data_IF_280540978201
#
_entry.id   IF_280540978201
#
_cell.length_a   1.000
_cell.length_b   1.000
_cell.length_c   1.000
_cell.angle_alpha   90.00
_cell.angle_beta   90.00
_cell.angle_gamma   90.00
#
_symmetry.space_group_name_H-M   'P 1'
#
loop_
_entity.id
_entity.type
_entity.pdbx_description
1 polymer ?
#
# COMPACT_ATOMS: atom_id res chain seq x y z
N UNK A 1 -3.97 -11.11 11.32
CA UNK A 1 -4.71 -12.42 12.22
C UNK A 1 -5.33 -13.73 11.45
N UNK A 2 -5.91 -13.41 10.06
CA UNK A 2 -6.85 -14.54 9.89
C UNK A 2 -5.34 -15.67 8.58
N UNK A 3 -4.75 -15.32 8.48
CA UNK A 3 -4.11 -15.66 7.76
C UNK A 3 -3.90 -17.42 7.85
N UNK A 4 -3.18 -18.08 8.90
CA UNK A 4 -3.07 -18.62 9.48
C UNK A 4 -4.29 -19.73 9.69
N UNK A 5 -5.41 -18.96 9.84
CA UNK A 5 -6.20 -19.37 9.91
C UNK A 5 -7.25 -20.38 8.31
N UNK A 6 -7.10 -19.42 7.51
CA UNK A 6 -7.38 -19.88 6.00
C UNK A 6 -5.94 -21.04 5.43
N UNK A 7 -4.60 -20.50 5.99
CA UNK A 7 -4.32 -21.76 5.16
C UNK A 7 -4.32 -23.07 5.82
N UNK A 8 -4.72 -22.65 7.36
CA UNK A 8 -4.94 -24.28 7.83
C UNK A 8 -6.22 -25.02 7.55
N UNK A 9 -7.45 -24.25 6.77
CA UNK A 9 -8.37 -24.58 6.32
C UNK A 9 -8.06 -24.88 4.65
N UNK A 10 -7.28 -24.49 3.79
CA UNK A 10 -7.21 -25.18 2.35
C UNK A 10 -8.17 -23.41 1.68
N UNK A 11 -8.19 -22.52 2.59
CA UNK A 11 -8.46 -21.53 1.59
C UNK A 11 -7.44 -20.82 1.32
N UNK A 12 -7.66 -20.29 -0.11
CA UNK A 12 -6.87 -19.16 -0.87
C UNK A 12 -7.34 -17.82 -0.44
N UNK A 13 -6.09 -17.01 0.23
CA UNK A 13 -6.34 -15.39 -0.30
C UNK A 13 -5.50 -14.73 -0.43
N UNK A 14 -6.14 -13.73 -1.41
CA UNK A 14 -4.82 -12.82 -1.90
C UNK A 14 -5.80 -11.37 -1.55
N UNK A 15 -4.99 -10.80 -1.56
CA UNK A 15 -4.89 -9.49 -0.46
C UNK A 15 -4.47 -8.05 -1.68
N UNK A 16 -5.44 -6.98 -2.31
CA UNK A 16 -5.06 -6.34 -2.69
C UNK A 16 -4.40 -5.21 -2.10
N UNK A 17 -4.30 -4.74 -0.67
CA UNK A 17 -3.92 -3.90 -0.02
C UNK A 17 -2.71 -4.03 1.04
N UNK A 18 -2.64 -5.11 1.48
CA UNK A 18 -1.59 -5.59 2.41
C UNK A 18 -0.50 -5.50 1.93
N UNK A 19 0.26 -4.77 2.46
CA UNK A 19 1.35 -4.01 1.69
C UNK A 19 2.82 -3.97 2.57
N UNK A 20 3.20 -4.75 3.50
CA UNK A 20 3.65 -5.19 4.83
C UNK A 20 4.56 -6.03 4.03
N UNK A 21 6.16 -5.63 4.39
CA UNK A 21 7.23 -6.54 4.22
C UNK A 21 6.92 -7.93 4.31
N UNK A 22 6.34 -8.30 5.90
CA UNK A 22 6.44 -9.46 6.44
C UNK A 22 5.90 -10.26 5.74
N UNK A 23 5.18 -9.99 5.00
CA UNK A 23 3.98 -10.91 3.93
C UNK A 23 4.77 -11.65 3.12
N UNK A 24 5.65 -10.81 2.39
CA UNK A 24 6.79 -11.75 1.51
C UNK A 24 7.43 -13.02 2.02
N UNK A 25 7.59 -12.68 3.67
CA UNK A 25 8.55 -13.67 4.10
C UNK A 25 7.76 -15.44 4.41
N UNK A 26 6.35 -15.44 4.51
CA UNK A 26 5.38 -16.41 5.33
C UNK A 26 5.25 -17.54 4.72
N UNK A 27 5.84 -18.31 5.10
CA UNK A 27 5.09 -19.92 4.55
C UNK A 27 4.09 -19.96 4.54
N UNK A 28 3.49 -20.13 3.19
CA UNK A 28 1.66 -20.16 3.08
C UNK A 28 1.19 -21.57 2.23
N UNK A 29 2.08 -22.10 2.00
CA UNK A 29 2.17 -23.02 0.92
C UNK A 29 1.33 -22.86 -0.45
N UNK A 30 1.35 -21.51 -0.97
CA UNK A 30 0.96 -21.12 -2.17
C UNK A 30 -0.58 -20.23 -1.30
N UNK A 31 -1.32 -20.32 -0.76
CA UNK A 31 -2.43 -20.03 0.29
C UNK A 31 -2.54 -18.86 0.06
N UNK A 32 -1.83 -17.84 0.50
CA UNK A 32 -1.61 -16.14 0.34
C UNK A 32 -0.80 -15.82 -0.71
N UNK A 33 -1.46 -14.55 -1.34
CA UNK A 33 -0.77 -13.86 -2.52
C UNK A 33 -1.16 -12.10 -2.31
N UNK A 34 -0.78 -11.44 -3.23
CA UNK A 34 -1.07 -10.02 -2.87
C UNK A 34 -0.73 -9.51 -4.04
N UNK A 35 -1.85 -8.78 -4.74
CA UNK A 35 -1.61 -7.85 -6.11
C UNK A 35 -1.07 -6.07 -5.70
N UNK A 36 -1.24 -5.81 -4.21
CA UNK A 36 -0.39 -4.90 -4.03
C UNK A 36 1.04 -5.08 -3.95
N UNK A 37 2.40 -3.93 -4.38
CA UNK A 37 3.64 -3.51 -4.00
C UNK A 37 3.96 -4.16 -2.78
N UNK A 38 4.75 -4.16 -1.94
CA UNK A 38 5.74 -4.32 -0.88
C UNK A 38 5.66 -2.93 -0.36
N UNK A 39 5.99 -2.77 0.91
CA UNK A 39 6.83 -1.21 1.61
C UNK A 39 7.86 -1.08 1.13
N UNK A 40 8.84 -2.19 1.20
CA UNK A 40 9.77 -2.04 0.80
C UNK A 40 9.80 -1.05 -0.33
N UNK A 41 9.15 -1.01 -1.42
CA UNK A 41 9.11 -0.76 -2.52
C UNK A 41 8.64 1.18 -2.35
N UNK A 42 8.06 1.22 -1.80
CA UNK A 42 6.90 2.51 -1.12
C UNK A 42 7.83 3.41 -0.58
N UNK A 43 8.51 3.02 0.17
CA UNK A 43 9.62 3.40 1.80
C UNK A 43 10.70 3.75 0.84
N UNK A 44 11.16 3.19 -0.12
CA UNK A 44 12.29 3.87 -1.09
C UNK A 44 11.96 4.86 -2.25
N UNK A 45 10.68 5.00 -2.28
CA UNK A 45 10.38 6.20 -3.38
C UNK A 45 10.28 7.23 -2.80
N UNK A 46 9.53 7.03 -1.76
CA UNK A 46 8.87 8.32 -0.19
C UNK A 46 10.53 8.26 0.28
N UNK A 47 11.40 8.03 0.60
CA UNK A 47 12.79 8.41 0.97
C UNK A 47 13.53 9.25 -0.34
N UNK A 48 13.11 8.59 -2.07
CA UNK A 48 13.79 9.83 -2.74
C UNK A 48 12.96 10.53 -3.29
N UNK A 49 11.69 10.83 -2.45
CA UNK A 49 11.30 11.67 -2.75
C UNK A 49 11.51 13.31 -1.65
N UNK A 50 12.33 12.77 -0.42
CA UNK A 50 11.99 13.80 0.72
C UNK A 50 14.04 13.86 0.61
N UNK A 51 14.71 13.45 -0.21
CA UNK A 51 15.54 13.78 -1.00
C UNK A 51 15.57 14.44 -2.14
N UNK A 52 14.76 14.41 -2.85
CA UNK A 52 14.48 14.96 -4.27
C UNK A 52 14.10 16.89 -3.56
N UNK A 53 13.55 16.48 -2.41
CA UNK A 53 12.89 17.78 -1.81
C UNK A 53 14.22 18.49 -0.84
N UNK A 54 15.18 17.96 -1.07
CA UNK A 54 16.79 18.44 -0.01
C UNK A 54 16.08 18.42 1.64
N UNK A 55 15.50 16.69 1.83
CA UNK A 55 15.54 17.24 3.03
C UNK A 55 16.83 16.56 3.72
N UNK A 56 17.16 16.70 4.77
CA UNK A 56 18.49 15.92 5.32
C UNK A 56 18.32 15.14 6.74
N UNK A 57 17.04 15.86 7.86
CA UNK A 57 16.85 15.24 8.76
C UNK A 57 15.25 14.89 8.28
N UNK A 58 14.91 13.80 9.36
CA UNK A 58 13.50 12.99 9.06
C UNK A 58 13.25 12.70 10.97
N UNK A 59 11.68 13.08 11.11
CA UNK A 59 11.10 12.35 12.06
C UNK A 59 10.37 11.40 11.37
N UNK A 60 9.26 10.40 11.75
CA UNK A 60 8.39 9.58 11.45
C UNK A 60 7.41 9.72 12.27
N UNK A 61 6.21 9.48 12.09
CA UNK A 61 5.10 9.16 13.35
C UNK A 61 4.09 8.12 12.66
N UNK A 62 3.70 6.85 13.52
CA UNK A 62 3.52 5.72 12.72
C UNK A 62 2.06 5.00 13.73
N UNK A 63 1.50 3.95 12.77
CA UNK A 63 0.48 3.61 13.86
C UNK A 63 1.59 1.81 13.92
N UNK A 64 1.23 1.36 15.05
CA UNK A 64 2.25 0.46 15.82
C UNK A 64 1.93 -0.72 15.49
N UNK A 65 1.37 -0.89 14.03
CA UNK A 65 1.26 -2.33 13.66
C UNK A 65 2.19 -2.74 12.18
N UNK A 66 1.84 -3.71 11.79
CA UNK A 66 2.97 -4.72 10.50
C UNK A 66 3.18 -3.69 9.32
N UNK A 67 1.81 -3.02 9.26
CA UNK A 67 1.96 -2.17 8.20
C UNK A 67 2.65 -0.31 8.68
N UNK A 68 2.63 -0.32 9.59
CA UNK A 68 3.27 1.15 9.80
C UNK A 68 4.47 1.32 10.57
N UNK A 69 5.03 -0.21 11.26
CA UNK A 69 6.55 -0.66 11.30
C UNK A 69 7.23 -0.66 10.25
N UNK A 70 6.72 -1.29 9.31
CA UNK A 70 7.42 -2.03 8.20
C UNK A 70 7.56 -0.77 7.09
N UNK A 71 6.57 -0.27 7.12
CA UNK A 71 6.79 1.37 6.01
C UNK A 71 7.87 2.39 6.72
N UNK A 72 7.54 2.54 7.79
CA UNK A 72 8.94 3.36 8.42
C UNK A 72 9.55 2.51 8.81
N UNK A 73 10.68 1.83 8.91
CA UNK A 73 11.29 0.93 9.00
C UNK A 73 11.80 0.77 7.39
N UNK A 74 11.37 0.78 6.54
CA UNK A 74 11.57 0.82 4.82
C UNK A 74 11.96 2.27 4.55
N UNK A 75 11.45 2.96 5.15
CA UNK A 75 11.75 4.68 4.55
C UNK A 75 12.96 4.99 5.00
N UNK A 76 13.09 4.85 6.39
CA UNK A 76 14.02 5.06 7.51
C UNK A 76 15.61 4.68 6.91
N UNK A 77 15.30 3.34 6.32
CA UNK A 77 16.63 2.71 5.82
C UNK A 77 16.91 3.07 4.51
N UNK A 78 16.08 3.41 3.61
CA UNK A 78 16.51 3.81 2.31
C UNK A 78 16.85 5.44 1.99
N UNK A 79 16.37 6.54 3.45
CA UNK A 79 16.88 7.81 3.42
C UNK A 79 18.01 8.12 4.08
N UNK A 80 18.44 6.90 5.34
CA UNK A 80 19.96 7.01 5.90
C UNK A 80 21.12 7.24 5.11
N UNK A 81 21.68 7.76 4.85
CA UNK A 81 22.67 7.71 4.08
C UNK A 81 23.82 8.76 4.65
N UNK A 82 25.55 7.96 5.42
CA UNK A 82 26.05 8.54 6.14
C UNK A 82 27.30 9.36 5.58
N UNK A 83 27.15 9.32 4.39
CA UNK A 83 28.18 9.64 3.79
C UNK A 83 27.87 11.37 3.25
N UNK A 84 26.04 11.17 2.75
CA UNK A 84 25.65 12.60 2.53
C UNK A 84 24.78 13.16 4.01
N UNK A 85 25.67 12.65 5.11
CA UNK A 85 24.44 13.52 6.30
C UNK A 85 23.27 13.23 6.62
N UNK A 86 22.16 12.17 5.99
CA UNK A 86 21.15 12.05 5.74
C UNK A 86 20.90 11.51 7.48
N UNK A 87 19.43 11.93 8.27
CA UNK A 87 19.56 11.34 9.63
C UNK A 87 17.92 10.90 9.47
N UNK A 88 17.29 9.80 10.47
CA UNK A 88 16.38 9.96 10.95
C UNK A 88 16.68 10.23 12.72
N UNK A 89 15.69 11.28 13.28
CA UNK A 89 15.90 11.34 14.49
C UNK A 89 15.02 10.40 15.19
N UNK A 90 13.94 10.68 14.78
CA UNK A 90 13.35 9.56 15.54
C UNK A 90 12.41 8.78 14.75
N UNK A 91 11.30 7.50 15.20
CA UNK A 91 10.54 6.72 14.53
C UNK A 91 9.58 6.77 15.77
N UNK A 92 8.18 7.44 15.91
CA UNK A 92 7.61 7.48 17.35
C UNK A 92 6.13 6.68 16.58
N UNK A 93 5.81 5.55 17.53
CA UNK A 93 4.69 4.87 17.20
C UNK A 93 3.53 5.34 18.28
N UNK A 94 2.58 5.02 17.36
CA UNK A 94 1.44 5.24 18.05
C UNK A 94 0.20 4.11 18.08
N UNK A 95 -0.34 3.88 19.33
CA UNK A 95 -1.93 2.68 19.50
C UNK A 95 -2.81 2.81 18.24
N UNK A 96 -3.16 1.93 17.84
CA UNK A 96 -4.20 2.20 16.72
C UNK A 96 -5.57 2.62 17.60
N UNK A 97 -5.40 2.01 18.72
CA UNK A 97 -6.52 2.43 19.51
C UNK A 97 -6.75 3.82 20.68
N UNK A 98 -5.64 4.40 20.15
CA UNK A 98 -5.42 5.71 21.31
C UNK A 98 -6.29 6.46 20.52
N UNK A 99 -6.55 7.38 21.64
CA UNK A 99 -7.59 8.70 21.35
C UNK A 99 -6.68 10.04 21.55
N UNK A 100 -5.47 9.88 22.18
CA UNK A 100 -4.59 11.11 22.53
C UNK A 100 -3.40 10.56 22.17
N UNK A 101 -2.80 12.23 21.37
CA UNK A 101 -1.61 11.76 21.10
C UNK A 101 -0.79 13.27 21.17
N UNK A 102 -0.75 13.90 22.39
CA UNK A 102 -0.11 14.75 22.34
C UNK A 102 1.26 14.67 22.39
N UNK A 103 1.95 13.80 23.27
CA UNK A 103 2.95 12.75 23.59
C UNK A 103 3.69 12.21 22.54
N UNK A 104 2.94 11.84 21.76
CA UNK A 104 3.52 11.32 20.68
C UNK A 104 4.42 12.53 19.56
N UNK A 105 3.34 13.56 19.20
CA UNK A 105 3.72 14.75 18.48
C UNK A 105 4.93 15.41 19.39
N UNK A 106 4.86 15.48 20.03
CA UNK A 106 6.15 15.93 21.31
C UNK A 106 7.27 14.99 21.24
N UNK A 107 7.49 13.99 21.32
CA UNK A 107 8.51 13.00 20.80
C UNK A 107 8.88 13.20 19.51
N UNK A 108 7.78 13.12 18.35
CA UNK A 108 8.42 13.77 16.95
C UNK A 108 8.65 14.45 16.52
N UNK A 109 8.07 16.02 17.19
CA UNK A 109 8.48 17.66 17.06
C UNK A 109 9.85 17.94 17.69
N UNK A 110 9.99 16.84 18.72
CA UNK A 110 11.60 17.44 19.62
C UNK A 110 12.71 17.80 19.03
N UNK A 111 12.96 17.11 18.25
CA UNK A 111 14.47 17.26 16.91
C UNK A 111 14.13 18.40 16.06
N UNK A 112 13.46 18.91 15.53
CA UNK A 112 12.76 19.74 14.56
C UNK A 112 13.95 19.52 13.20
N UNK A 113 13.02 18.44 13.26
CA UNK A 113 13.32 18.09 11.80
C UNK A 113 13.12 18.70 10.40
N UNK A 114 13.86 18.86 9.32
CA UNK A 114 13.10 19.11 8.23
C UNK A 114 11.93 18.73 7.72
N UNK A 115 11.68 17.26 7.95
CA UNK A 115 9.85 17.04 7.22
C UNK A 115 10.26 15.99 8.72
N UNK A 116 8.25 15.65 8.13
CA UNK A 116 7.68 14.38 9.01
C UNK A 116 7.31 13.53 8.10
N UNK A 117 7.39 12.22 8.22
CA UNK A 117 6.52 11.49 7.75
C UNK A 117 5.05 10.85 8.36
N UNK A 118 4.19 10.90 7.96
CA UNK A 118 2.95 10.45 8.83
C UNK A 118 2.29 9.66 7.98
N UNK A 119 2.75 8.26 8.55
CA UNK A 119 2.23 7.07 8.28
C UNK A 119 0.60 6.85 9.38
N UNK A 120 -0.18 6.86 8.49
CA UNK A 120 -1.23 7.41 9.51
C UNK A 120 -3.04 6.67 8.70
N UNK A 121 -3.58 6.66 9.22
CA UNK A 121 -5.20 6.07 8.66
C UNK A 121 -6.27 7.40 9.13
N UNK A 122 -6.88 7.72 8.37
CA UNK A 122 -8.01 8.09 9.21
C UNK A 122 -8.62 8.50 10.60
N UNK A 123 -8.77 7.15 10.96
CA UNK A 123 -9.37 7.22 11.86
C UNK A 123 -8.40 7.75 13.57
N UNK A 124 -7.28 7.85 13.26
CA UNK A 124 -5.95 7.80 14.31
C UNK A 124 -5.45 9.28 13.87
N UNK A 125 -5.24 9.17 12.39
CA UNK A 125 -4.71 10.64 11.70
C UNK A 125 -4.86 11.60 12.33
N UNK A 126 -6.11 11.99 12.04
CA UNK A 126 -6.83 13.20 12.68
C UNK A 126 -6.71 13.71 14.37
N UNK A 127 -6.47 12.75 15.02
CA UNK A 127 -5.74 12.76 16.56
C UNK A 127 -4.80 13.59 16.75
N UNK A 128 -3.76 12.69 15.61
CA UNK A 128 -2.30 13.22 15.54
C UNK A 128 -2.16 14.46 14.76
N UNK A 129 -3.11 14.55 13.81
CA UNK A 129 -2.66 15.71 13.07
C UNK A 129 -2.85 16.89 14.20
N UNK A 130 -4.40 17.07 14.76
CA UNK A 130 -4.89 17.98 15.55
C UNK A 130 -3.77 18.38 16.80
N UNK A 131 -3.43 17.02 17.39
CA UNK A 131 -2.16 17.46 18.50
C UNK A 131 -1.02 18.22 17.81
N UNK A 132 -0.80 18.50 16.55
CA UNK A 132 0.43 18.38 16.12
C UNK A 132 -0.12 20.35 15.46
N UNK A 133 -1.14 20.40 15.34
CA UNK A 133 -1.57 21.96 14.85
C UNK A 133 -1.84 22.61 16.22
N UNK A 134 -1.85 21.88 17.21
CA UNK A 134 -2.34 22.65 18.83
C UNK A 134 -0.94 23.05 19.33
N UNK A 135 0.15 22.27 19.04
CA UNK A 135 1.60 21.80 19.23
C UNK A 135 2.35 23.04 18.34
N UNK A 136 1.87 23.04 17.06
CA UNK A 136 2.88 24.58 16.30
C UNK A 136 3.77 22.88 15.73
N UNK A 137 3.60 21.59 15.43
CA UNK A 137 4.46 20.99 14.76
C UNK A 137 4.04 20.83 13.10
N UNK A 138 2.39 21.30 13.16
CA UNK A 138 2.26 21.09 11.66
C UNK A 138 2.76 22.02 10.85
N UNK A 139 3.92 23.26 11.63
CA UNK A 139 4.59 24.14 10.60
C UNK A 139 5.57 23.49 10.01
N UNK A 140 6.07 22.33 10.48
CA UNK A 140 6.83 21.31 9.76
C UNK A 140 6.68 20.85 8.26
N UNK A 141 7.27 20.59 7.75
CA UNK A 141 6.62 19.88 6.18
C UNK A 141 6.36 18.25 6.57
N UNK A 142 5.09 18.26 6.21
CA UNK A 142 4.85 16.58 6.21
C UNK A 142 4.64 16.06 5.10
N UNK A 143 4.77 14.52 5.01
CA UNK A 143 4.99 13.80 3.89
C UNK A 143 3.90 12.39 4.27
N UNK A 144 3.06 12.07 3.63
CA UNK A 144 2.09 11.10 3.32
C UNK A 144 2.05 9.74 3.05
N UNK A 145 1.14 8.43 3.47
CA UNK A 145 1.45 7.32 2.89
C UNK A 145 -0.40 6.89 2.28
N UNK A 146 -0.13 6.25 1.51
CA UNK A 146 -1.53 5.29 1.06
C UNK A 146 -2.73 5.56 2.11
N UNK A 147 -2.23 5.35 2.93
CA UNK A 147 -3.43 5.08 4.67
C UNK A 147 -4.28 6.43 4.80
N UNK A 148 -4.03 8.11 3.96
CA UNK A 148 -4.70 8.36 3.95
C UNK A 148 -4.72 8.96 2.85
N UNK A 149 -4.41 8.50 1.55
CA UNK A 149 -4.98 8.54 0.16
C UNK A 149 -6.40 8.80 0.38
N UNK A 150 -7.12 9.84 -0.59
CA UNK A 150 -8.26 9.77 -0.73
C UNK A 150 -9.24 10.53 0.50
N UNK A 151 -8.71 10.49 1.78
CA UNK A 151 -9.34 11.09 2.57
C UNK A 151 -8.93 12.92 2.56
N UNK A 152 -10.44 13.65 2.96
CA UNK A 152 -10.40 14.85 3.04
C UNK A 152 -10.01 15.25 4.46
N UNK A 153 -8.65 14.58 4.80
CA UNK A 153 -8.02 15.13 5.81
C UNK A 153 -8.21 16.63 6.75
N UNK A 154 -8.04 17.91 5.60
CA UNK A 154 -8.14 19.16 6.13
C UNK A 154 -9.71 19.53 6.71
N UNK A 155 -10.71 18.96 5.81
CA UNK A 155 -11.99 19.03 6.48
C UNK A 155 -12.72 18.22 7.72
N UNK A 156 -11.98 16.95 7.37
CA UNK A 156 -12.15 15.98 8.23
C UNK A 156 -11.73 15.92 9.41
N UNK A 157 -10.78 16.56 9.69
CA UNK A 157 -9.90 16.81 11.02
C UNK A 157 -10.22 18.51 11.17
N UNK A 158 -10.74 19.13 10.70
CA UNK A 158 -10.73 20.67 10.71
C UNK A 158 -9.86 21.43 11.08
N UNK A 159 -8.97 21.37 10.55
CA UNK A 159 -7.32 21.76 10.01
C UNK A 159 -7.04 22.75 8.76
N UNK A 160 -8.29 23.46 8.37
CA UNK A 160 -8.47 24.46 7.39
C UNK A 160 -7.13 24.30 6.35
N UNK A 161 -6.51 24.81 5.85
CA UNK A 161 -5.69 25.13 4.77
C UNK A 161 -4.57 24.33 5.43
N UNK A 162 -4.07 24.32 6.52
CA UNK A 162 -2.89 23.70 7.39
C UNK A 162 -2.08 22.67 6.42
N UNK A 163 -3.09 21.79 5.58
CA UNK A 163 -2.53 20.58 4.81
C UNK A 163 -2.36 20.67 3.66
N UNK A 164 -2.32 21.71 2.76
CA UNK A 164 -2.39 22.32 1.54
C UNK A 164 -0.90 22.32 1.18
N UNK A 165 -0.71 21.56 -0.22
CA UNK A 165 0.73 21.40 -0.68
C UNK A 165 1.54 20.60 0.27
N UNK A 166 0.86 19.30 0.89
CA UNK A 166 1.62 18.45 1.80
C UNK A 166 1.69 17.36 0.29
N UNK A 167 2.59 16.48 0.26
CA UNK A 167 2.85 15.47 -0.70
C UNK A 167 2.77 14.19 0.07
N UNK A 168 2.83 13.02 -0.99
CA UNK A 168 2.78 11.67 -0.35
C UNK A 168 3.29 10.58 -1.60
N UNK A 169 3.41 9.15 -0.80
CA UNK A 169 2.99 8.28 -1.55
C UNK A 169 2.17 7.54 -1.98
N UNK A 170 1.86 6.33 -2.40
CA UNK A 170 1.00 5.57 -2.67
C UNK A 170 1.18 4.26 -3.97
N UNK A 171 0.49 2.92 -3.46
CA UNK A 171 0.50 2.33 -4.46
C UNK A 171 -0.26 2.77 -5.59
N UNK A 172 0.11 2.76 -6.96
CA UNK A 172 -0.58 3.21 -8.18
C UNK A 172 -0.74 2.21 -8.84
N UNK A 173 -0.99 2.24 -10.28
CA UNK A 173 -1.61 1.34 -11.42
C UNK A 173 -0.61 1.53 -12.50
N UNK A 174 0.07 0.13 -13.19
CA UNK A 174 0.93 0.66 -14.25
C UNK A 174 0.32 1.22 -15.60
N UNK A 175 0.28 2.30 -16.03
CA UNK A 175 -0.07 2.91 -17.59
C UNK A 175 -0.09 1.43 -18.46
N UNK A 176 -0.89 1.27 -19.44
CA UNK A 176 -1.54 0.23 -20.94
C UNK A 176 -2.88 0.20 -20.46
N UNK A 177 -3.12 -0.66 -21.36
CA UNK A 177 -4.15 -1.25 -22.29
C UNK A 177 -5.08 -2.02 -21.45
N UNK A 178 -4.16 -2.62 -20.38
CA UNK A 178 -5.12 -3.21 -19.12
C UNK A 178 -5.47 -2.56 -18.65
N UNK A 179 -5.07 -1.17 -17.97
CA UNK A 179 -5.28 -0.25 -16.71
C UNK A 179 -6.90 0.69 -17.44
N UNK A 180 -6.64 1.12 -18.82
CA UNK A 180 -7.35 1.62 -19.59
C UNK A 180 -8.71 0.86 -20.11
N UNK A 181 -8.35 -0.42 -20.10
CA UNK A 181 -9.74 -1.31 -20.17
C UNK A 181 -10.90 -1.23 -19.04
N UNK A 182 -9.61 -1.69 -17.77
CA UNK A 182 -10.67 -1.77 -16.78
C UNK A 182 -10.93 -0.23 -15.97
N UNK A 183 -10.17 0.55 -16.39
CA UNK A 183 -10.85 2.04 -15.86
C UNK A 183 -12.18 2.46 -16.60
N UNK A 184 -12.25 2.03 -18.33
CA UNK A 184 -13.06 2.55 -19.25
C UNK A 184 -14.26 1.49 -18.23
N UNK A 185 -14.20 0.53 -17.91
CA UNK A 185 -15.38 -0.51 -17.64
C UNK A 185 -16.40 0.03 -16.12
N UNK A 186 -14.76 0.49 -15.63
CA UNK A 186 -15.43 0.46 -14.36
C UNK A 186 -16.38 2.34 -14.41
N UNK A 187 -15.71 2.92 -15.49
CA UNK A 187 -16.36 4.48 -15.17
C UNK A 187 -17.98 4.06 -16.15
N UNK A 188 -18.28 3.05 -16.87
CA UNK A 188 -19.32 2.54 -17.53
C UNK A 188 -20.04 2.14 -16.21
N UNK A 189 -19.65 1.23 -15.17
CA UNK A 189 -20.44 0.84 -14.96
C UNK A 189 -20.91 1.34 -13.50
N UNK A 190 -19.34 2.42 -12.66
CA UNK A 190 -19.93 3.15 -11.79
C UNK A 190 -20.59 4.61 -11.64
N UNK A 191 -19.84 4.89 -12.67
CA UNK A 191 -20.17 6.24 -13.11
C UNK A 191 -18.67 7.28 -12.37
N UNK A 192 -17.96 6.67 -12.10
CA UNK A 192 -16.91 7.17 -11.09
C UNK A 192 -15.48 7.28 -11.59
N UNK A 193 -14.60 7.62 -11.23
CA UNK A 193 -13.30 6.70 -11.40
C UNK A 193 -12.98 6.04 -10.93
N UNK A 194 -11.96 5.05 -10.59
CA UNK A 194 -11.90 3.55 -9.79
C UNK A 194 -10.70 4.50 -8.45
N UNK A 195 -11.76 4.15 -7.60
CA UNK A 195 -10.78 4.27 -6.09
C UNK A 195 -9.52 3.87 -5.99
N UNK A 196 -8.50 4.40 -4.61
CA UNK A 196 -7.30 3.47 -5.07
C UNK A 196 -7.81 2.20 -4.52
N UNK A 197 -6.66 1.15 -5.08
CA UNK A 197 -6.86 -0.16 -4.97
C UNK A 197 -7.64 -0.85 -5.67
N UNK A 198 -8.61 -0.54 -5.90
CA UNK A 198 -9.48 -0.83 -6.92
C UNK A 198 -9.55 -1.65 -8.17
N UNK A 199 -8.18 -1.51 -8.89
CA UNK A 199 -7.45 -2.05 -9.64
C UNK A 199 -6.83 -3.30 -9.38
N UNK A 200 -6.14 -3.62 -8.16
CA UNK A 200 -5.69 -4.25 -7.38
C UNK A 200 -6.61 -5.49 -6.43
N UNK A 201 -7.73 -4.55 -6.40
CA UNK A 201 -8.81 -6.27 -6.28
C UNK A 201 -9.17 -6.60 -6.99
N UNK A 202 -9.80 -6.12 -8.57
CA UNK A 202 -10.50 -6.50 -9.44
C UNK A 202 -8.99 -7.62 -9.94
N UNK A 203 -7.80 -7.30 -9.86
CA UNK A 203 -6.59 -8.07 -10.32
C UNK A 203 -6.50 -9.18 -9.15
N UNK A 204 -6.75 -9.84 -7.77
CA UNK A 204 -6.86 -10.13 -6.77
C UNK A 204 -8.05 -10.83 -7.05
N UNK A 205 -9.26 -10.58 -7.88
CA UNK A 205 -10.25 -11.75 -8.27
C UNK A 205 -9.58 -12.83 -9.48
N UNK A 206 -9.14 -11.88 -9.99
CA UNK A 206 -9.24 -12.40 -11.62
C UNK A 206 -7.95 -13.18 -11.84
N UNK A 207 -6.99 -12.99 -10.70
CA UNK A 207 -5.82 -14.52 -10.69
C UNK A 207 -6.28 -15.86 -9.82
N UNK A 208 -7.63 -15.40 -8.73
CA UNK A 208 -8.11 -16.79 -8.21
C UNK A 208 -9.00 -17.43 -9.18
N UNK A 209 -9.85 -16.24 -10.05
CA UNK A 209 -10.93 -17.07 -11.18
C UNK A 209 -9.87 -17.59 -11.97
N UNK A 210 -8.62 -17.60 -12.79
CA UNK A 210 -7.98 -17.72 -13.92
C UNK A 210 -6.96 -19.30 -13.35
N UNK A 211 -6.68 -19.28 -12.31
CA UNK A 211 -6.31 -20.26 -11.27
C UNK A 211 -6.75 -21.64 -11.01
N UNK A 212 -8.53 -20.53 -10.78
CA UNK A 212 -9.63 -22.35 -10.71
C UNK A 212 -10.40 -22.70 -12.33
N UNK A 213 -10.44 -21.17 -13.49
CA UNK A 213 -10.72 -22.03 -14.71
C UNK A 213 -9.62 -23.13 -15.41
N UNK A 214 -8.49 -23.19 -15.12
CA UNK A 214 -7.07 -24.16 -15.59
C UNK A 214 -7.12 -25.18 -14.31
N UNK A 215 -7.24 -24.95 -12.87
CA UNK A 215 -6.72 -25.99 -12.10
C UNK A 215 -7.73 -26.84 -11.22
N UNK A 216 -9.32 -26.08 -11.65
CA UNK A 216 -10.09 -26.32 -10.54
C UNK A 216 -10.29 -25.70 -9.30
N UNK A 217 -11.11 -26.03 -8.53
CA UNK A 217 -12.18 -25.14 -8.02
C UNK A 217 -12.22 -24.88 -6.04
N UNK A 218 -10.94 -26.51 -5.78
CA UNK A 218 -10.42 -26.47 -4.27
C UNK A 218 -9.67 -25.49 -4.03
N UNK A 219 -8.95 -25.55 -2.84
CA UNK A 219 -8.30 -24.18 -2.59
C UNK A 219 -6.53 -24.75 -2.80
N UNK A 220 -6.51 -26.18 -2.88
CA UNK A 220 -5.53 -26.60 -3.50
C UNK A 220 -5.17 -25.62 -4.81
N UNK A 221 -6.00 -26.52 -5.54
CA UNK A 221 -5.86 -26.10 -7.20
C UNK A 221 -5.90 -24.75 -7.68
N UNK A 222 -6.79 -23.88 -7.00
CA UNK A 222 -6.17 -22.34 -7.03
C UNK A 222 -4.82 -21.97 -5.82
N UNK A 223 -4.19 -22.05 -5.24
CA UNK A 223 -2.93 -22.12 -4.38
C UNK A 223 -1.95 -22.69 -5.54
N UNK A 224 -2.19 -23.50 -6.25
CA UNK A 224 -1.04 -24.05 -6.94
C UNK A 224 -0.95 -23.05 -8.60
N UNK A 225 -2.07 -22.58 -9.05
CA UNK A 225 -2.22 -21.76 -10.34
C UNK A 225 -1.80 -20.20 -9.87
N UNK A 226 -1.68 -19.91 -9.08
CA UNK A 226 -2.48 -18.17 -8.66
C UNK A 226 -0.68 -17.53 -9.59
N UNK A 227 0.53 -18.17 -9.20
CA UNK A 227 1.21 -17.27 -10.15
C UNK A 227 1.62 -18.08 -11.07
N UNK A 228 1.18 -19.12 -11.85
CA UNK A 228 1.25 -19.39 -13.34
C UNK A 228 0.36 -18.49 -14.01
N UNK A 229 -0.52 -18.43 -13.77
CA UNK A 229 -1.51 -17.02 -14.12
C UNK A 229 -1.25 -15.77 -14.83
N UNK A 230 -0.18 -15.20 -14.26
CA UNK A 230 0.70 -14.48 -14.63
C UNK A 230 2.41 -14.44 -15.30
N UNK A 231 2.34 -15.55 -15.65
CA UNK A 231 3.45 -16.21 -16.06
C UNK A 231 3.85 -15.85 -17.36
N UNK A 232 4.94 -17.34 -18.02
CA UNK A 232 5.06 -16.93 -19.51
C UNK A 232 4.39 -17.55 -20.50
N UNK A 233 3.35 -16.81 -21.18
CA UNK A 233 2.27 -17.51 -22.11
C UNK A 233 1.58 -16.75 -23.23
N UNK A 234 0.44 -16.53 -23.34
CA UNK A 234 -0.02 -15.89 -24.31
C UNK A 234 -0.75 -14.51 -23.38
N UNK A 235 -0.13 -13.69 -23.64
CA UNK A 235 -0.81 -12.02 -23.22
C UNK A 235 -2.04 -12.13 -23.33
N UNK A 236 -2.91 -11.71 -22.57
CA UNK A 236 -4.23 -11.38 -22.50
C UNK A 236 -4.26 -10.74 -21.10
N UNK A 237 -5.54 -9.82 -21.53
CA UNK A 237 -6.11 -8.82 -20.31
C UNK A 237 -7.69 -9.47 -20.31
N UNK A 238 -8.09 -8.82 -18.97
CA UNK A 238 -9.39 -8.50 -18.70
C UNK A 238 -10.28 -10.03 -18.73
N UNK A 239 -11.45 -10.37 -18.99
CA UNK A 239 -12.23 -11.16 -18.55
C UNK A 239 -11.94 -12.59 -20.17
N UNK A 240 -11.27 -11.93 -21.17
CA UNK A 240 -10.81 -12.98 -22.17
C UNK A 240 -9.92 -14.05 -21.99
N UNK A 241 -9.40 -13.61 -21.02
CA UNK A 241 -8.23 -14.77 -20.48
C UNK A 241 -8.84 -15.84 -20.05
N UNK A 242 -9.97 -15.77 -19.25
CA UNK A 242 -10.61 -16.74 -19.03
C UNK A 242 -10.60 -18.19 -19.45
N UNK A 243 -11.35 -17.54 -21.16
CA UNK A 243 -11.40 -18.51 -22.00
C UNK A 243 -10.52 -19.32 -22.46
N UNK A 244 -9.36 -18.75 -22.62
CA UNK A 244 -7.77 -19.34 -22.58
C UNK A 244 -7.65 -20.44 -21.32
N UNK A 245 -7.37 -19.58 -20.22
CA UNK A 245 -7.41 -20.35 -19.18
C UNK A 245 -8.27 -22.00 -18.93
N UNK A 246 -9.20 -21.83 -19.13
CA UNK A 246 -10.29 -23.25 -19.75
C UNK A 246 -10.02 -23.85 -20.30
N UNK A 247 -9.52 -23.28 -21.40
CA UNK A 247 -8.55 -24.42 -22.77
C UNK A 247 -7.59 -24.59 -22.14
N UNK A 248 -6.76 -24.79 -21.39
CA UNK A 248 -5.76 -25.26 -20.34
C UNK A 248 -4.42 -24.75 -21.60
N UNK A 249 -4.54 -23.49 -22.43
CA UNK A 249 -3.58 -22.54 -22.46
C UNK A 249 -2.47 -21.72 -21.15
N UNK A 250 -1.16 -21.98 -21.43
CA UNK A 250 -0.75 -21.18 -21.26
C UNK A 250 -0.99 -19.47 -21.30
N UNK A 251 -1.38 -18.88 -20.18
CA UNK A 251 -1.53 -17.65 -20.69
C UNK A 251 -0.62 -16.33 -19.75
N UNK A 252 -0.02 -15.44 -19.64
CA UNK A 252 0.08 -14.27 -19.18
C UNK A 252 -0.76 -13.33 -19.04
N UNK A 253 -1.24 -13.08 -18.07
CA UNK A 253 -2.36 -12.04 -17.74
C UNK A 253 -1.81 -10.79 -17.41
N UNK A 254 -2.28 -9.79 -17.78
CA UNK A 254 -1.70 -8.57 -17.84
C UNK A 254 -2.91 -7.87 -16.93
N UNK A 255 -2.33 -7.23 -15.63
CA UNK A 255 -3.27 -7.08 -14.37
C UNK A 255 -3.59 -5.42 -14.52
N UNK A 256 -4.88 -5.19 -14.51
CA UNK A 256 -5.41 -3.66 -14.38
C UNK A 256 -4.21 -2.89 -13.20
N UNK A 257 -3.57 -3.27 -12.45
CA UNK A 257 -2.83 -2.77 -11.55
C UNK A 257 -1.74 -2.83 -12.11
N UNK A 258 -0.89 -3.43 -12.91
CA UNK A 258 -0.03 -3.93 -13.38
C UNK A 258 0.42 -4.99 -13.98
N UNK A 259 1.70 -5.55 -13.72
CA UNK A 259 1.98 -6.88 -14.28
C UNK A 259 2.28 -7.78 -12.54
N UNK A 260 1.55 -8.83 -12.62
CA UNK A 260 1.17 -9.04 -11.07
C UNK A 260 2.21 -10.57 -11.47
N UNK A 261 3.37 -10.92 -11.10
CA UNK A 261 4.51 -11.93 -10.75
C UNK A 261 4.79 -11.68 -9.57
#
# INVERSE_FOLDING_TARGET
AIMQTAIDAGVVMVSPSNTSPQFTKVKNGGFYARTAPSDLLQGAVLAQVLIDDGVKSLSIISRADSYGRGLAEATASAFEDEDEGRVVNTIVYHDQNATEFSSEVTQVGKNNSDAIVGILFPTTGCGVLQAAFEQGTIETPWYFTDGVRGANLSSECGLGNALDGYKGTAPGSTAGDALDAYTAAYQERFGEDPAPYSAQAYDAIMIMALSAAANGVTGADIASGLVEASGNGTACIGVECLALAAAGENIDYKGASGDIN
#
